data_IF_093095938648
#
_entry.id   IF_093095938648
#
_cell.length_a   1.000
_cell.length_b   1.000
_cell.length_c   1.000
_cell.angle_alpha   90.00
_cell.angle_beta   90.00
_cell.angle_gamma   90.00
#
_symmetry.space_group_name_H-M   'P 1'
#
loop_
_entity.id
_entity.type
_entity.pdbx_description
1 polymer ?
#
# COMPACT_ATOMS: atom_id res chain seq x y z
N UNK A 1 -5.55 -10.64 -5.69
CA UNK A 1 -5.24 -10.72 -4.39
C UNK A 1 -6.13 -10.38 -2.99
N UNK A 2 -7.27 -11.87 -3.19
CA UNK A 2 -8.45 -12.11 -2.36
C UNK A 2 -7.75 -12.52 -0.92
N UNK A 3 -6.25 -12.82 -0.80
CA UNK A 3 -5.82 -12.57 0.41
C UNK A 3 -5.46 -12.70 1.41
N UNK A 4 -5.28 -10.73 1.56
CA UNK A 4 -4.83 -10.19 2.26
C UNK A 4 -5.97 -9.51 3.24
N UNK A 5 -5.79 -9.21 4.13
CA UNK A 5 -7.09 -8.30 5.23
C UNK A 5 -6.57 -7.03 4.93
N UNK A 6 -7.54 -6.27 5.20
CA UNK A 6 -7.42 -4.59 4.76
C UNK A 6 -5.81 -4.37 5.75
N UNK A 7 -5.96 -4.97 7.16
CA UNK A 7 -4.34 -4.36 8.05
C UNK A 7 -3.29 -4.56 7.33
N UNK A 8 -3.25 -5.54 6.92
CA UNK A 8 -1.80 -6.48 5.96
C UNK A 8 -1.95 -5.99 4.95
N UNK A 9 -2.26 -5.26 4.13
CA UNK A 9 -2.32 -4.89 2.81
C UNK A 9 -2.10 -3.48 2.90
N UNK A 10 -2.64 -2.59 4.08
CA UNK A 10 -1.50 -1.36 4.44
C UNK A 10 -0.11 -1.36 4.89
N UNK A 11 -0.05 -2.78 6.20
CA UNK A 11 0.96 -2.82 6.52
C UNK A 11 2.24 -2.96 5.47
N UNK A 12 1.71 -3.84 4.37
CA UNK A 12 2.68 -4.15 3.23
C UNK A 12 2.91 -3.02 2.64
N UNK A 13 2.34 -2.26 2.48
CA UNK A 13 2.26 -1.05 1.84
C UNK A 13 3.22 -0.17 2.22
N UNK A 14 3.33 0.12 3.46
CA UNK A 14 4.12 1.16 4.21
C UNK A 14 5.89 0.15 4.83
N UNK A 15 5.36 -0.91 4.60
CA UNK A 15 6.50 -1.59 4.44
C UNK A 15 7.68 -1.83 3.53
N UNK A 16 6.52 -1.81 1.62
CA UNK A 16 7.23 -1.38 0.77
C UNK A 16 7.67 -0.33 0.17
N UNK A 17 6.90 0.54 0.67
CA UNK A 17 7.81 2.26 0.54
C UNK A 17 8.63 2.24 1.44
N UNK A 18 9.03 1.89 3.11
CA UNK A 18 10.22 2.06 3.62
C UNK A 18 11.40 1.20 3.04
N UNK A 19 11.16 0.12 2.69
CA UNK A 19 12.07 -0.83 2.05
C UNK A 19 12.51 0.02 1.00
N UNK A 20 12.44 0.63 -0.23
CA UNK A 20 12.34 0.99 -1.07
C UNK A 20 11.94 0.06 -2.17
N UNK A 21 11.29 -1.01 -2.25
CA UNK A 21 10.93 -2.20 -3.07
C UNK A 21 10.39 -1.52 -4.61
N UNK A 22 10.32 -2.40 -5.49
CA UNK A 22 10.14 -2.04 -7.24
C UNK A 22 9.20 -1.02 -7.78
N UNK A 23 9.07 0.12 -7.54
CA UNK A 23 7.78 0.85 -7.95
C UNK A 23 7.14 0.09 -8.56
N UNK A 24 6.46 -0.93 -9.26
CA UNK A 24 5.42 -1.71 -9.66
C UNK A 24 4.71 -2.19 -8.77
N UNK A 25 5.63 -3.02 -7.63
CA UNK A 25 5.21 -3.78 -6.74
C UNK A 25 4.40 -2.59 -5.61
N UNK A 26 4.97 -1.67 -5.15
CA UNK A 26 4.60 -0.54 -4.54
C UNK A 26 3.03 0.09 -5.94
N UNK A 27 3.14 0.17 -6.55
CA UNK A 27 1.78 0.40 -7.09
C UNK A 27 0.86 -0.25 -7.74
N UNK A 28 1.15 -1.56 -7.50
CA UNK A 28 0.26 -3.02 -7.41
C UNK A 28 -0.78 -2.65 -6.09
N UNK A 29 0.09 -2.69 -4.62
CA UNK A 29 -0.61 -2.54 -4.44
C UNK A 29 -1.07 -1.03 -3.77
N UNK A 30 -1.16 0.25 -3.87
CA UNK A 30 -1.55 1.12 -3.76
C UNK A 30 -2.77 1.02 -4.96
N UNK A 31 -3.02 0.39 -6.04
CA UNK A 31 -4.16 0.32 -7.09
C UNK A 31 -5.24 -0.73 -6.06
N UNK A 32 -4.65 -2.13 -5.02
CA UNK A 32 -5.60 -2.44 -4.42
C UNK A 32 -6.20 -1.43 -3.52
N UNK A 33 -5.56 -1.17 -2.67
CA UNK A 33 -5.70 -0.16 -1.40
C UNK A 33 -7.20 1.36 -2.27
N UNK A 34 -6.80 1.40 -3.03
CA UNK A 34 -7.73 2.39 -3.60
C UNK A 34 -9.04 1.62 -4.61
N UNK A 35 -8.82 0.94 -4.89
CA UNK A 35 -10.34 -0.55 -5.09
C UNK A 35 -10.58 -0.65 -3.69
N UNK A 36 -10.34 -1.04 -3.02
CA UNK A 36 -10.69 -1.31 -1.54
C UNK A 36 -11.39 0.19 -0.55
N UNK A 37 -11.21 0.95 -1.46
CA UNK A 37 -11.42 2.50 -0.59
C UNK A 37 -10.72 2.81 0.93
N UNK A 38 -9.79 1.84 1.17
CA UNK A 38 -8.78 2.28 2.40
C UNK A 38 -8.14 3.36 2.49
N UNK A 39 -7.91 3.60 3.60
CA UNK A 39 -7.00 5.45 3.97
C UNK A 39 -5.70 4.72 4.09
N UNK A 40 -5.33 5.71 3.23
CA UNK A 40 -3.16 5.12 3.07
C UNK A 40 -3.20 6.86 4.11
N UNK A 41 -2.47 6.51 5.28
CA UNK A 41 -2.09 8.29 5.93
C UNK A 41 -0.95 8.11 5.00
N UNK A 42 -0.86 8.82 3.66
CA UNK A 42 0.07 9.81 2.94
C UNK A 42 0.04 10.88 2.60
N UNK A 43 1.11 11.88 2.67
CA UNK A 43 1.11 13.35 2.72
C UNK A 43 0.38 14.09 3.24
N UNK A 44 1.01 13.94 4.55
CA UNK A 44 1.43 15.25 4.85
C UNK A 44 3.48 15.51 4.13
N UNK A 45 3.32 16.38 3.18
CA UNK A 45 4.20 16.70 2.22
C UNK A 45 5.81 17.05 3.14
N UNK A 46 7.00 16.86 3.06
CA UNK A 46 7.74 17.68 3.15
C UNK A 46 7.87 19.26 2.77
#
# INVERSE_FOLDING_TARGET
MPLLSDDLLLDAYQSAIRLQLEREFVRMLRSEIKRRKLFVPEERGF
#
